data_IF_714409116537
#
_entry.id   IF_714409116537
#
_cell.length_a   1.000
_cell.length_b   1.000
_cell.length_c   1.000
_cell.angle_alpha   90.00
_cell.angle_beta   90.00
_cell.angle_gamma   90.00
#
_symmetry.space_group_name_H-M   'P 1'
#
loop_
_entity.id
_entity.type
_entity.pdbx_description
1 polymer ?
#
# COMPACT_ATOMS: atom_id res chain seq x y z
N UNK A 1 9.20 15.90 -8.90
CA UNK A 1 11.03 15.83 -9.09
C UNK A 1 11.27 17.41 -9.25
N UNK A 2 10.84 18.67 -9.94
CA UNK A 2 11.76 19.89 -10.72
C UNK A 2 11.91 20.72 -9.08
N UNK A 3 10.88 20.84 -8.46
CA UNK A 3 11.06 21.53 -7.13
C UNK A 3 12.05 20.97 -5.76
N UNK A 4 11.84 19.71 -5.62
CA UNK A 4 12.82 18.80 -5.40
C UNK A 4 14.26 19.31 -5.58
N UNK A 5 14.50 19.06 -6.94
CA UNK A 5 15.90 19.18 -7.73
C UNK A 5 16.33 20.59 -7.15
N UNK A 6 16.06 21.75 -7.52
CA UNK A 6 15.80 22.75 -7.85
C UNK A 6 15.52 24.11 -6.85
N UNK A 7 14.20 23.42 -5.56
CA UNK A 7 14.13 24.35 -4.94
C UNK A 7 13.82 23.59 -3.60
N UNK A 8 14.62 22.64 -3.13
CA UNK A 8 14.46 21.82 -1.85
C UNK A 8 13.85 22.52 -0.65
N UNK A 9 14.67 23.50 -0.49
CA UNK A 9 14.48 24.54 0.68
C UNK A 9 12.58 25.07 0.65
N UNK A 10 11.88 24.55 0.09
CA UNK A 10 10.31 24.64 0.57
C UNK A 10 9.60 23.39 1.06
N UNK A 11 10.55 22.55 0.84
CA UNK A 11 10.06 21.40 1.90
C UNK A 11 10.72 21.41 3.68
N UNK A 12 11.26 22.02 3.93
CA UNK A 12 12.22 22.49 5.12
C UNK A 12 11.10 22.73 6.28
N UNK A 13 10.02 23.34 5.87
CA UNK A 13 8.98 23.99 6.46
C UNK A 13 7.71 22.92 6.17
N UNK A 14 7.77 21.69 5.70
CA UNK A 14 6.50 21.07 5.70
C UNK A 14 6.26 20.04 6.09
N UNK A 15 4.94 20.16 7.45
CA UNK A 15 5.25 19.24 8.43
C UNK A 15 4.69 18.10 8.34
N UNK A 16 3.64 17.95 6.92
CA UNK A 16 2.29 17.32 6.56
C UNK A 16 2.12 17.46 5.04
N UNK A 17 2.46 16.23 4.37
CA UNK A 17 2.32 16.21 3.09
C UNK A 17 0.91 15.14 2.13
N UNK A 18 0.24 15.75 1.85
CA UNK A 18 -0.98 14.64 1.30
C UNK A 18 -0.69 14.79 -0.50
N UNK A 19 -0.56 13.54 -1.08
CA UNK A 19 -0.46 13.39 -2.21
C UNK A 19 -1.71 12.80 -2.58
N UNK A 20 -2.20 13.36 -4.11
CA UNK A 20 -3.15 12.57 -4.21
C UNK A 20 -3.01 12.04 -5.81
N UNK A 21 -3.16 11.17 -6.34
CA UNK A 21 -3.14 10.80 -7.55
C UNK A 21 -4.04 9.69 -8.36
N UNK A 22 -4.35 9.72 -9.75
CA UNK A 22 -5.25 9.13 -10.52
C UNK A 22 -4.87 8.20 -11.17
N UNK A 23 -4.86 6.32 -10.94
CA UNK A 23 -4.45 5.53 -11.75
C UNK A 23 -5.16 4.89 -12.21
N UNK A 24 -6.49 5.36 -12.10
CA UNK A 24 -8.19 5.29 -12.91
C UNK A 24 -9.12 6.39 -12.38
N UNK A 25 -10.18 6.41 -13.21
CA UNK A 25 -11.15 7.34 -13.38
C UNK A 25 -11.99 7.04 -12.28
N UNK A 26 -11.92 5.75 -11.65
CA UNK A 26 -13.00 5.24 -10.87
C UNK A 26 -12.50 4.31 -9.56
N UNK A 27 -13.65 3.99 -8.85
CA UNK A 27 -13.20 2.95 -7.58
C UNK A 27 -13.11 3.87 -6.48
N UNK A 28 -13.06 2.96 -5.09
CA UNK A 28 -12.93 3.49 -3.87
C UNK A 28 -11.58 4.09 -3.98
N UNK A 29 -11.41 5.25 -2.97
CA UNK A 29 -9.71 5.61 -3.29
C UNK A 29 -9.07 5.27 -1.88
N UNK A 30 -8.09 5.06 -2.57
CA UNK A 30 -7.17 3.53 -1.47
C UNK A 30 -5.67 4.66 -1.29
N UNK A 31 -5.60 4.65 0.36
CA UNK A 31 -4.67 5.29 0.92
C UNK A 31 -3.19 4.06 1.09
N UNK A 32 -2.58 4.15 -0.28
CA UNK A 32 -1.82 2.76 -0.77
C UNK A 32 -0.36 3.41 -0.31
N UNK A 33 0.37 4.34 0.30
CA UNK A 33 0.89 4.64 0.42
C UNK A 33 1.60 5.73 1.68
N UNK A 34 2.76 5.63 2.55
CA UNK A 34 2.61 6.44 3.59
C UNK A 34 4.44 6.51 4.17
N UNK A 35 4.49 8.03 4.72
CA UNK A 35 6.41 7.91 4.92
C UNK A 35 6.51 6.71 6.02
N UNK A 36 7.70 6.68 6.20
CA UNK A 36 8.44 5.80 7.18
C UNK A 36 7.56 6.40 8.55
N UNK A 37 7.64 5.59 9.80
CA UNK A 37 7.83 6.08 11.35
C UNK A 37 5.73 6.74 10.66
N UNK A 38 5.53 5.89 10.38
CA UNK A 38 3.69 6.08 10.07
C UNK A 38 2.39 5.95 11.46
N UNK A 39 3.15 5.74 12.59
CA UNK A 39 2.46 5.21 13.82
C UNK A 39 1.21 6.68 13.64
N UNK A 40 2.19 7.81 13.90
CA UNK A 40 0.63 8.63 14.59
C UNK A 40 0.11 9.90 13.15
N UNK A 41 0.25 9.62 12.05
CA UNK A 41 0.01 9.51 10.73
C UNK A 41 -1.31 8.52 10.35
N UNK A 42 -1.27 6.92 10.68
CA UNK A 42 -1.82 6.74 10.72
C UNK A 42 -3.08 6.34 11.74
N UNK A 43 -2.93 6.69 13.05
CA UNK A 43 -3.41 7.39 14.30
C UNK A 43 -4.43 8.86 14.18
N UNK A 44 -3.87 9.57 13.22
CA UNK A 44 -4.74 10.60 12.86
C UNK A 44 -5.72 10.59 11.49
N UNK A 45 -5.48 9.40 10.85
CA UNK A 45 -5.84 9.06 9.33
C UNK A 45 -7.34 8.45 10.31
N UNK A 46 -6.68 7.32 11.14
CA UNK A 46 -7.85 6.35 11.79
C UNK A 46 -8.90 7.50 12.80
N UNK A 47 -8.83 8.18 13.07
CA UNK A 47 -9.47 9.88 13.72
C UNK A 47 -10.07 10.09 13.04
N UNK A 48 -9.73 10.98 11.97
CA UNK A 48 -10.99 12.00 11.20
C UNK A 48 -11.16 11.31 10.01
N UNK A 49 -10.87 10.47 8.84
CA UNK A 49 -11.37 10.22 7.62
C UNK A 49 -12.31 9.50 8.10
N UNK A 50 -13.47 9.56 6.71
CA UNK A 50 -14.99 8.33 6.56
C UNK A 50 -14.32 7.76 5.63
N UNK A 51 -14.43 6.50 5.66
CA UNK A 51 -15.00 5.62 4.89
C UNK A 51 -13.44 5.13 4.61
N UNK A 52 -12.38 4.74 5.40
CA UNK A 52 -10.65 4.57 5.22
C UNK A 52 -11.16 3.08 4.58
N UNK A 53 -10.01 3.34 3.52
CA UNK A 53 -9.59 1.99 2.56
C UNK A 53 -8.27 2.14 2.42
N UNK A 54 -7.49 0.90 3.25
CA UNK A 54 -6.36 1.40 3.13
C UNK A 54 -5.52 0.04 3.18
N UNK A 55 -4.45 -0.09 2.76
CA UNK A 55 -3.77 -1.69 3.05
C UNK A 55 -2.53 -1.97 3.30
N UNK A 56 -1.43 -1.87 4.21
CA UNK A 56 0.17 -1.46 4.24
C UNK A 56 0.63 -2.36 2.91
N UNK A 57 -0.36 -3.34 2.71
CA UNK A 57 0.41 -4.96 1.96
C UNK A 57 0.79 -3.91 0.63
N UNK A 58 -0.23 -2.81 0.26
CA UNK A 58 -0.23 -2.23 -1.24
C UNK A 58 1.14 -1.40 -1.05
N UNK A 59 1.64 -0.23 -0.36
CA UNK A 59 3.08 -0.59 -0.30
C UNK A 59 3.44 -0.95 -0.39
N UNK A 60 4.01 -2.02 0.11
CA UNK A 60 4.74 -3.28 0.26
C UNK A 60 4.91 -3.67 -1.75
N UNK A 61 4.12 -4.07 -2.28
CA UNK A 61 3.59 -4.02 -3.13
C UNK A 61 3.95 -3.31 -4.18
N UNK A 62 4.08 -1.46 -4.08
CA UNK A 62 4.17 -0.52 -4.81
C UNK A 62 5.83 -0.77 -5.16
N UNK A 63 6.37 -0.90 -3.83
CA UNK A 63 7.49 -1.22 -3.98
C UNK A 63 8.54 -1.79 -4.74
N UNK A 64 7.98 -2.64 -5.53
CA UNK A 64 8.47 -3.29 -6.16
C UNK A 64 8.27 -3.23 -7.50
N UNK A 65 7.32 -1.91 -8.34
CA UNK A 65 6.59 -2.10 -8.97
C UNK A 65 7.52 -0.80 -9.93
N UNK A 66 8.06 -1.16 -11.21
CA UNK A 66 9.01 0.35 -11.48
C UNK A 66 8.36 1.68 -12.02
N UNK A 67 7.75 2.16 -11.04
CA UNK A 67 6.95 3.78 -10.97
C UNK A 67 7.03 4.06 -9.40
N UNK A 68 6.83 5.28 -9.65
CA UNK A 68 6.71 6.49 -8.16
C UNK A 68 5.82 7.67 -8.59
N UNK A 69 5.48 8.05 -7.69
CA UNK A 69 5.05 9.24 -7.73
C UNK A 69 5.63 10.83 -7.07
N UNK A 70 4.95 11.92 -6.92
CA UNK A 70 5.77 12.57 -6.50
C UNK A 70 5.67 12.61 -4.78
N UNK A 71 5.01 11.95 -4.23
CA UNK A 71 5.33 11.88 -3.02
C UNK A 71 6.43 10.86 -2.64
N UNK A 72 6.50 9.51 -3.72
CA UNK A 72 8.05 8.22 -3.32
C UNK A 72 9.55 9.42 -3.46
N UNK A 73 9.89 10.47 -3.66
CA UNK A 73 10.28 11.51 -3.87
C UNK A 73 11.05 11.88 -2.42
N UNK A 74 9.51 12.52 -1.56
CA UNK A 74 9.91 13.64 -0.18
C UNK A 74 9.41 12.43 0.36
N UNK A 75 9.08 11.38 0.87
CA UNK A 75 8.00 10.50 1.50
C UNK A 75 9.22 10.22 2.60
N UNK A 76 10.72 10.21 2.55
CA UNK A 76 11.78 9.73 3.28
C UNK A 76 12.12 10.72 4.15
N UNK A 77 11.82 12.25 3.82
CA UNK A 77 12.08 13.58 4.61
C UNK A 77 11.16 14.21 5.07
N UNK A 78 9.41 14.28 4.44
CA UNK A 78 8.37 14.65 5.14
C UNK A 78 7.38 13.98 5.35
N UNK A 79 6.57 13.89 6.24
CA UNK A 79 5.76 13.34 6.72
C UNK A 79 4.25 12.91 5.62
N UNK A 80 4.26 12.12 5.39
CA UNK A 80 2.55 12.21 4.50
C UNK A 80 1.90 11.08 3.96
N UNK A 81 1.16 11.20 3.29
CA UNK A 81 0.39 9.96 2.80
C UNK A 81 -0.36 10.27 1.28
N UNK A 82 -0.37 9.16 0.84
CA UNK A 82 -0.68 8.66 -0.72
C UNK A 82 -1.68 8.18 -0.83
N UNK A 83 -2.78 9.26 -1.74
CA UNK A 83 -4.13 8.73 -2.28
C UNK A 83 -4.22 8.18 -3.60
N UNK A 84 -4.89 7.17 -3.96
CA UNK A 84 -4.95 7.00 -5.25
C UNK A 84 -6.72 6.21 -5.52
N UNK A 85 -7.17 6.17 -6.71
CA UNK A 85 -8.43 5.63 -7.42
C UNK A 85 -7.53 4.41 -8.02
N UNK A 86 -8.07 2.93 -8.16
CA UNK A 86 -7.32 2.22 -8.76
C UNK A 86 -7.99 1.47 -9.48
N UNK A 87 -9.06 1.96 -9.84
CA UNK A 87 -10.32 0.91 -10.74
C UNK A 87 -9.89 1.55 -12.45
N UNK A 88 -10.24 0.64 -13.07
CA UNK A 88 -10.17 1.01 -14.63
C UNK A 88 -8.85 1.73 -14.95
N UNK A 89 -7.83 0.49 -14.59
CA UNK A 89 -6.44 1.17 -14.77
C UNK A 89 -6.29 1.43 -16.34
N UNK A 90 -7.16 0.70 -17.12
CA UNK A 90 -6.75 0.93 -19.09
C UNK A 90 -6.72 2.26 -18.98
N UNK A 91 -7.47 3.11 -18.29
CA UNK A 91 -7.52 4.68 -19.05
C UNK A 91 -6.55 5.49 -18.43
N UNK A 92 -5.75 5.00 -17.64
CA UNK A 92 -4.38 5.60 -17.09
C UNK A 92 -3.62 5.81 -18.40
N UNK A 93 -2.74 7.15 -18.47
CA UNK A 93 -1.81 7.53 -19.66
C UNK A 93 -2.25 7.58 -20.86
N UNK A 94 -3.93 7.58 -21.22
CA UNK A 94 -4.26 7.47 -22.68
C UNK A 94 -5.62 8.89 -22.50
N UNK A 95 -6.00 8.84 -23.73
CA UNK A 95 -6.99 9.49 -24.12
C UNK A 95 -8.34 9.43 -23.63
N UNK A 96 -8.56 8.65 -22.67
CA UNK A 96 -9.56 8.26 -22.03
C UNK A 96 -9.24 8.26 -20.62
N UNK A 97 -8.43 8.50 -20.25
CA UNK A 97 -7.80 9.73 -18.79
C UNK A 97 -8.22 11.43 -19.07
N UNK A 98 -9.79 11.38 -19.03
CA UNK A 98 -9.89 12.79 -19.36
C UNK A 98 -11.06 12.94 -18.17
N UNK A 99 -11.89 14.16 -18.03
CA UNK A 99 -12.57 14.71 -17.44
C UNK A 99 -14.35 13.94 -16.97
N UNK A 100 -14.81 13.34 -18.39
CA UNK A 100 -15.66 13.08 -19.11
C UNK A 100 -15.57 11.97 -18.29
N UNK A 101 -14.18 11.00 -17.85
CA UNK A 101 -14.59 9.68 -17.62
C UNK A 101 -14.53 9.56 -16.09
N UNK A 102 -14.25 10.80 -15.48
CA UNK A 102 -13.99 10.66 -13.97
C UNK A 102 -15.34 10.58 -13.47
N UNK A 103 -15.60 9.77 -12.27
CA UNK A 103 -16.35 9.14 -11.51
C UNK A 103 -16.78 10.31 -10.32
N UNK A 104 -17.93 10.85 -10.35
CA UNK A 104 -18.24 11.97 -9.41
C UNK A 104 -17.85 11.45 -7.69
N UNK A 105 -18.35 9.75 -7.63
CA UNK A 105 -18.21 8.75 -6.42
C UNK A 105 -16.77 8.52 -6.05
N UNK A 106 -16.08 8.87 -7.01
CA UNK A 106 -14.68 8.34 -6.15
C UNK A 106 -13.92 10.13 -5.59
N UNK A 107 -14.59 11.10 -6.71
CA UNK A 107 -14.18 12.43 -5.78
C UNK A 107 -14.87 12.32 -4.38
N UNK A 108 -15.97 12.65 -4.29
CA UNK A 108 -16.67 12.28 -3.45
C UNK A 108 -15.71 11.45 -2.31
N UNK A 109 -15.45 10.50 -2.50
CA UNK A 109 -14.43 9.37 -1.80
C UNK A 109 -13.21 9.99 -1.20
N UNK A 110 -12.39 10.60 -1.83
CA UNK A 110 -11.28 11.70 -1.93
C UNK A 110 -11.73 12.66 -0.70
N UNK A 111 -12.66 13.22 -0.87
CA UNK A 111 -13.77 14.54 -0.02
C UNK A 111 -13.41 14.15 1.42
N UNK A 112 -14.31 12.71 1.76
CA UNK A 112 -14.53 12.32 2.34
C UNK A 112 -13.76 11.18 3.60
N UNK A 113 -12.27 11.00 2.76
CA UNK A 113 -11.56 10.85 3.90
C UNK A 113 -9.82 11.79 3.84
N UNK A 114 -9.78 13.06 3.11
CA UNK A 114 -8.89 13.98 3.17
C UNK A 114 -9.33 14.95 4.02
N UNK A 115 -10.62 15.45 3.42
CA UNK A 115 -11.39 17.00 4.23
C UNK A 115 -10.95 17.05 5.75
N UNK A 116 -11.48 16.06 6.55
CA UNK A 116 -11.10 15.65 7.71
C UNK A 116 -10.17 15.76 8.57
N UNK A 117 -9.21 14.92 7.50
CA UNK A 117 -8.10 14.94 7.80
C UNK A 117 -7.04 16.18 8.02
N UNK A 118 -7.31 17.00 6.85
CA UNK A 118 -6.57 18.13 6.59
C UNK A 118 -7.20 19.18 7.84
N UNK A 119 -8.47 19.38 7.85
CA UNK A 119 -8.94 20.22 9.04
C UNK A 119 -8.43 19.80 9.96
N UNK A 120 -8.53 18.43 10.39
CA UNK A 120 -8.12 18.30 11.84
C UNK A 120 -6.36 18.47 12.13
N UNK A 121 -5.54 18.33 10.92
CA UNK A 121 -4.02 19.43 10.58
C UNK A 121 -4.03 20.87 10.93
N UNK A 122 -4.82 21.75 9.89
CA UNK A 122 -4.94 22.56 10.49
C UNK A 122 -5.25 23.63 11.51
N UNK A 123 -6.26 23.12 12.16
CA UNK A 123 -7.19 23.45 13.20
C UNK A 123 -6.74 23.15 14.51
N UNK A 124 -6.17 21.90 14.90
CA UNK A 124 -5.70 21.61 16.35
C UNK A 124 -4.11 22.06 16.81
N UNK A 125 -3.97 22.80 17.51
CA UNK A 125 -2.99 23.31 17.95
C UNK A 125 -1.04 22.49 18.07
N UNK A 126 -1.45 20.95 18.04
CA UNK A 126 -0.37 20.09 17.91
C UNK A 126 0.47 19.87 17.21
N UNK A 127 -0.20 20.24 16.04
CA UNK A 127 0.83 20.27 14.51
C UNK A 127 1.11 21.41 14.45
N UNK A 128 1.11 22.48 15.17
CA UNK A 128 1.81 23.61 15.11
C UNK A 128 3.42 22.90 15.27
N UNK A 129 3.83 22.35 15.93
CA UNK A 129 4.86 21.51 15.93
C UNK A 129 5.49 20.43 14.50
N UNK A 130 5.84 21.11 13.52
CA UNK A 130 6.13 20.66 12.21
C UNK A 130 6.47 19.01 12.26
N UNK A 131 7.46 18.72 13.59
CA UNK A 131 8.28 17.69 13.58
C UNK A 131 7.09 16.74 14.16
N UNK A 132 5.54 17.02 14.72
CA UNK A 132 5.05 15.54 15.26
C UNK A 132 4.25 14.66 15.02
N UNK A 133 4.05 15.40 13.62
CA UNK A 133 3.64 13.85 12.73
C UNK A 133 4.70 12.90 12.46
N UNK A 134 6.59 12.96 12.79
CA UNK A 134 7.45 12.44 12.63
C UNK A 134 7.48 11.11 13.82
N UNK A 135 7.37 10.06 13.82
CA UNK A 135 7.22 8.85 14.48
C UNK A 135 8.69 7.52 14.11
N UNK A 136 8.89 7.61 14.79
CA UNK A 136 9.92 5.87 14.99
C UNK A 136 9.65 4.77 14.38
N UNK A 137 8.27 4.12 14.45
CA UNK A 137 7.32 3.17 14.65
C UNK A 137 6.46 3.35 13.80
N UNK A 138 6.59 2.40 12.72
CA UNK A 138 5.76 1.68 11.76
C UNK A 138 4.29 0.75 12.36
N UNK A 139 3.48 1.22 11.89
CA UNK A 139 2.10 0.33 12.01
C UNK A 139 1.85 -0.45 10.70
N UNK A 140 1.11 -1.61 10.87
CA UNK A 140 0.39 -2.54 10.01
C UNK A 140 -1.34 -1.72 9.74
N UNK A 141 -1.57 -1.49 9.40
CA UNK A 141 -3.51 -1.40 8.55
C UNK A 141 -3.89 -1.96 7.20
N UNK A 142 -4.95 -2.20 7.72
CA UNK A 142 -5.84 -2.81 6.72
C UNK A 142 -7.18 -2.84 6.98
N UNK A 143 -8.21 -2.42 5.84
CA UNK A 143 -9.14 -2.85 5.94
C UNK A 143 -10.32 -3.84 5.74
N UNK A 144 -11.13 -4.20 6.42
CA UNK A 144 -11.70 -5.45 6.57
C UNK A 144 -13.21 -4.49 6.65
N UNK A 145 -14.02 -5.00 5.14
CA UNK A 145 -15.27 -4.46 5.45
C UNK A 145 -16.15 -5.15 6.00
N UNK A 146 -17.08 -4.07 6.39
CA UNK A 146 -17.90 -4.04 7.32
C UNK A 146 -17.32 -4.12 8.89
N UNK A 147 -16.06 -4.53 9.17
CA UNK A 147 -15.74 -4.07 10.07
C UNK A 147 -15.13 -2.87 10.52
N UNK A 148 -14.08 -2.15 9.09
CA UNK A 148 -13.58 -1.12 9.86
C UNK A 148 -12.04 -1.48 9.46
N UNK A 149 -11.15 -0.05 9.81
CA UNK A 149 -9.81 -0.03 9.95
C UNK A 149 -9.27 -0.77 10.99
N UNK A 150 -7.97 -1.66 10.66
CA UNK A 150 -7.31 -1.99 12.08
C UNK A 150 -5.84 -1.72 11.64
N UNK A 151 -5.41 -1.10 12.84
CA UNK A 151 -4.32 0.19 12.78
C UNK A 151 -3.47 -0.67 14.22
N UNK A 152 -2.65 -1.73 14.00
CA UNK A 152 -1.60 -2.35 14.69
C UNK A 152 -0.20 -2.44 14.51
N UNK A 153 0.32 -2.17 15.40
CA UNK A 153 1.76 -2.12 15.42
C UNK A 153 2.62 -2.97 15.27
N UNK A 154 4.06 -2.53 14.01
CA UNK A 154 4.81 -3.55 13.63
C UNK A 154 5.10 -5.10 14.49
N UNK A 155 5.10 -4.60 15.86
CA UNK A 155 5.63 -5.58 16.68
C UNK A 155 4.38 -6.52 16.96
N UNK A 156 3.31 -5.57 17.22
CA UNK A 156 1.86 -6.53 17.56
C UNK A 156 1.61 -7.76 17.07
N UNK A 157 1.65 -7.05 15.45
CA UNK A 157 1.23 -7.84 14.13
C UNK A 157 2.63 -9.50 13.56
N UNK A 158 3.89 -8.81 13.98
CA UNK A 158 4.58 -9.45 13.82
C UNK A 158 4.77 -10.79 14.89
N UNK A 159 4.39 -10.41 16.06
CA UNK A 159 3.96 -11.46 17.63
C UNK A 159 3.05 -12.46 16.90
N UNK A 160 1.54 -11.58 16.46
CA UNK A 160 0.36 -12.57 16.18
C UNK A 160 0.95 -13.53 15.18
N UNK A 161 1.33 -13.02 13.93
CA UNK A 161 2.03 -14.20 12.59
C UNK A 161 2.54 -15.31 13.68
N UNK A 162 3.64 -15.22 14.58
CA UNK A 162 4.16 -15.77 15.06
C UNK A 162 3.81 -16.89 15.77
N UNK A 163 2.93 -16.54 16.56
CA UNK A 163 1.55 -17.42 17.16
C UNK A 163 0.77 -18.42 16.38
N UNK A 164 0.13 -17.58 15.17
CA UNK A 164 -0.47 -18.13 14.26
C UNK A 164 -0.02 -19.27 13.64
N UNK A 165 1.30 -19.04 13.14
CA UNK A 165 2.65 -19.81 12.73
C UNK A 165 2.85 -20.95 13.32
N UNK A 166 3.20 -21.29 14.83
CA UNK A 166 3.43 -21.94 15.72
C UNK A 166 2.12 -22.92 16.15
N UNK A 167 0.71 -22.01 16.32
CA UNK A 167 -0.30 -23.03 16.40
C UNK A 167 -0.56 -23.85 15.15
N UNK A 168 -0.33 -23.09 13.90
CA UNK A 168 -0.50 -24.13 12.47
C UNK A 168 0.19 -25.32 12.59
N UNK A 169 1.70 -25.11 13.41
CA UNK A 169 2.82 -25.87 12.90
C UNK A 169 2.37 -26.91 14.64
N UNK A 170 1.91 -26.90 15.54
CA UNK A 170 1.02 -27.41 16.39
C UNK A 170 0.06 -28.13 15.68
N UNK A 171 -0.88 -28.17 15.34
CA UNK A 171 -1.90 -28.67 14.73
C UNK A 171 -1.64 -29.70 13.63
N UNK A 172 -0.70 -29.09 12.71
CA UNK A 172 0.41 -30.13 12.03
C UNK A 172 0.70 -31.57 12.73
N UNK A 173 1.15 -31.04 13.59
CA UNK A 173 2.30 -31.96 14.52
C UNK A 173 0.67 -32.69 15.06
N UNK A 174 -0.08 -32.76 15.66
CA UNK A 174 -1.28 -33.08 16.18
C UNK A 174 -2.04 -34.13 15.19
N UNK A 175 -1.66 -33.41 14.09
CA UNK A 175 -2.87 -34.56 12.89
C UNK A 175 -2.03 -35.49 12.57
N UNK A 176 -0.72 -35.10 12.45
CA UNK A 176 0.48 -36.29 12.08
C UNK A 176 0.36 -37.22 13.24
N UNK A 177 0.72 -36.74 14.61
CA UNK A 177 0.71 -37.57 15.57
C UNK A 177 -0.38 -38.89 15.37
N UNK A 178 -1.72 -38.32 15.65
CA UNK A 178 -3.26 -38.84 15.27
C UNK A 178 -3.16 -40.17 14.11
N UNK A 179 -2.28 -39.96 13.56
CA UNK A 179 -1.80 -41.04 12.10
C UNK A 179 -2.98 -40.39 11.55
N UNK A 180 -3.81 -38.93 11.29
CA UNK A 180 -4.67 -38.58 10.18
C UNK A 180 -4.09 -38.33 8.75
N UNK A 181 -2.78 -37.66 9.37
CA UNK A 181 -2.20 -36.52 7.89
C UNK A 181 -0.70 -37.53 8.27
N UNK A 182 -0.30 -37.88 6.68
CA UNK A 182 1.16 -38.59 6.57
C UNK A 182 2.13 -37.11 6.10
N UNK A 183 3.01 -37.44 7.25
CA UNK A 183 4.30 -36.05 6.72
C UNK A 183 4.85 -36.00 5.36
N UNK A 184 5.07 -37.26 4.46
CA UNK A 184 5.41 -36.94 3.37
C UNK A 184 3.89 -36.77 2.15
N UNK A 185 3.06 -36.76 3.16
CA UNK A 185 1.45 -35.56 2.38
C UNK A 185 1.62 -34.02 2.61
N UNK A 186 1.84 -33.59 3.86
CA UNK A 186 2.07 -32.33 4.00
C UNK A 186 3.97 -31.91 3.00
N UNK A 187 4.67 -32.56 3.42
CA UNK A 187 5.62 -32.16 2.57
C UNK A 187 5.41 -32.25 0.98
N UNK A 188 4.66 -33.26 0.60
CA UNK A 188 4.27 -33.00 -1.24
C UNK A 188 3.27 -31.85 -1.22
N UNK A 189 2.73 -31.69 -0.45
CA UNK A 189 1.93 -30.79 -0.28
C UNK A 189 2.82 -28.96 -0.90
N UNK A 190 3.06 -28.81 0.35
CA UNK A 190 4.41 -28.01 0.63
C UNK A 190 5.42 -27.59 -0.88
N UNK A 191 5.80 -28.88 -1.24
CA UNK A 191 6.32 -28.35 -2.21
C UNK A 191 5.59 -28.47 -4.07
N UNK A 192 4.24 -28.66 -3.35
CA UNK A 192 3.25 -28.41 -4.58
C UNK A 192 2.90 -26.68 -4.57
N UNK A 193 2.98 -26.44 -3.96
CA UNK A 193 2.64 -24.98 -3.65
C UNK A 193 3.41 -24.11 -4.06
N UNK A 194 5.06 -24.26 -3.41
CA UNK A 194 6.18 -23.75 -3.65
C UNK A 194 6.25 -23.90 -5.64
N UNK A 195 6.36 -24.99 -6.01
CA UNK A 195 6.61 -25.34 -8.02
C UNK A 195 5.18 -24.22 -8.25
N UNK A 196 4.02 -24.43 -7.94
CA UNK A 196 2.99 -23.46 -8.18
C UNK A 196 3.60 -22.20 -8.14
N UNK A 197 3.49 -21.66 -7.45
CA UNK A 197 3.81 -20.16 -6.76
C UNK A 197 5.23 -19.79 -7.85
N UNK A 198 6.45 -20.48 -7.82
CA UNK A 198 7.56 -19.87 -9.11
C UNK A 198 7.13 -20.57 -10.08
N UNK A 199 6.45 -21.23 -10.64
CA UNK A 199 5.57 -21.27 -12.10
C UNK A 199 4.81 -20.31 -12.65
N UNK A 200 3.43 -19.47 -11.68
CA UNK A 200 2.96 -18.34 -12.06
C UNK A 200 3.72 -17.14 -12.03
N UNK A 201 4.96 -17.30 -11.31
CA UNK A 201 6.28 -15.80 -11.42
C UNK A 201 6.78 -16.55 -12.67
N UNK A 202 7.35 -17.08 -13.07
CA UNK A 202 8.06 -17.23 -14.49
C UNK A 202 6.95 -17.56 -15.64
N UNK A 203 5.58 -17.90 -15.63
CA UNK A 203 4.75 -17.32 -16.49
C UNK A 203 4.81 -16.04 -16.53
N UNK A 204 4.39 -15.11 -15.53
CA UNK A 204 4.10 -13.95 -15.18
C UNK A 204 5.08 -12.93 -16.27
N UNK A 205 6.35 -13.62 -16.01
CA UNK A 205 7.92 -12.65 -16.48
C UNK A 205 7.63 -12.64 -18.23
N UNK A 206 7.56 -14.77 -18.51
CA UNK A 206 7.67 -14.73 -19.44
C UNK A 206 5.96 -13.88 -20.35
N UNK A 207 5.62 -13.63 -20.12
CA UNK A 207 3.62 -13.18 -20.82
C UNK A 207 4.22 -11.54 -20.59
N UNK A 208 5.09 -10.96 -19.74
CA UNK A 208 5.54 -9.73 -19.94
C UNK A 208 6.54 -9.51 -20.58
N UNK A 209 7.57 -10.39 -21.20
CA UNK A 209 8.97 -10.41 -21.88
C UNK A 209 8.27 -10.49 -23.73
N UNK A 210 7.65 -11.39 -23.70
CA UNK A 210 6.66 -11.42 -24.47
C UNK A 210 5.79 -10.29 -25.25
N UNK A 211 4.60 -9.99 -24.39
CA UNK A 211 4.05 -8.84 -24.64
C UNK A 211 4.84 -7.56 -24.72
N UNK A 212 6.21 -7.03 -24.19
CA UNK A 212 6.73 -6.26 -24.88
C UNK A 212 8.05 -6.59 -25.80
N UNK A 213 8.05 -7.35 -26.54
CA UNK A 213 8.70 -7.85 -28.10
C UNK A 213 7.48 -7.82 -28.87
N UNK A 214 6.65 -7.69 -28.98
CA UNK A 214 5.36 -7.52 -29.68
C UNK A 214 5.01 -6.09 -29.82
N UNK A 215 5.02 -5.49 -28.52
CA UNK A 215 4.94 -3.96 -28.49
C UNK A 215 5.55 -3.12 -29.10
N UNK A 216 7.85 -3.51 -29.33
CA UNK A 216 8.39 -3.10 -29.48
C UNK A 216 8.73 -2.50 -28.19
N UNK A 217 8.48 -2.77 -27.17
CA UNK A 217 8.83 -1.66 -25.92
C UNK A 217 10.32 -2.46 -25.16
N UNK A 218 10.66 -1.52 -24.37
CA UNK A 218 11.88 -1.95 -23.75
C UNK A 218 11.29 -2.86 -22.32
N UNK A 219 11.34 -4.39 -22.37
CA UNK A 219 10.92 -5.09 -21.15
C UNK A 219 11.90 -4.99 -19.58
N UNK A 220 11.00 -4.44 -19.09
CA UNK A 220 11.72 -4.12 -17.37
C UNK A 220 11.17 -5.62 -16.35
N UNK A 221 12.12 -6.37 -16.29
CA UNK A 221 11.87 -7.57 -14.99
C UNK A 221 11.19 -7.21 -13.90
N UNK A 222 10.37 -7.63 -13.62
CA UNK A 222 9.42 -7.26 -11.85
C UNK A 222 10.78 -7.38 -10.75
N UNK A 223 10.29 -5.88 -10.11
CA UNK A 223 11.45 -5.59 -9.05
C UNK A 223 12.85 -5.01 -9.76
N UNK A 224 13.10 -4.34 -10.78
CA UNK A 224 14.24 -3.97 -11.16
C UNK A 224 13.36 -2.52 -11.49
N UNK A 225 14.07 -1.56 -10.81
CA UNK A 225 13.76 -0.26 -10.54
C UNK A 225 14.47 0.64 -11.96
#
# INVERSE_FOLDING_TARGET
>A
TAIWENDRQVFDNVGFLINLEGRGPWGPVLLFETCPGNEKIMDLYEETSKYKYTYSLTSVVYSFMPNFTDFTIVMDEVPGVNFSTIADVNHYHTDLDNFSNVNAASIQHYGAQILPLAMKYVTDPVFADKDYLRAEKNTVNFTVPGLGLFNVSKTAYMIINIIVFVLFVLLVVLEVLRGRVKIMSVVKQACVVLCFAISVLAVGELVAYVSALIAGARFKPFGVV
#
